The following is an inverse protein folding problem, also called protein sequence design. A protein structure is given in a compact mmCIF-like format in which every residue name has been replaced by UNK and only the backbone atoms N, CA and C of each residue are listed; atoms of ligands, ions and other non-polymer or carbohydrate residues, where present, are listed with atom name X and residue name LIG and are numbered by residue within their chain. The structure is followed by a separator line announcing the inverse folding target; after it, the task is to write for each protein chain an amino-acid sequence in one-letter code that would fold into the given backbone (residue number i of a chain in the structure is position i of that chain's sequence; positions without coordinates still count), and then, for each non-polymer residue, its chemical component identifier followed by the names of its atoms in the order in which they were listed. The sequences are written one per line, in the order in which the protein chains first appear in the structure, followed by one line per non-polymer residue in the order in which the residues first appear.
data_IF_622594283133
#
_entry.id   IF_622594283133
#
_cell.length_a   1.000
_cell.length_b   1.000
_cell.length_c   1.000
_cell.angle_alpha   90.00
_cell.angle_beta   90.00
_cell.angle_gamma   90.00
#
_symmetry.space_group_name_H-M   'P 1'
#
loop_
_entity.id
_entity.type
_entity.pdbx_description
1 polymer ?
#
# COMPACT_ATOMS: atom_id res chain seq x y z
N UNK A 1 -9.80 24.06 27.20
CA UNK A 1 -9.75 22.97 26.68
C UNK A 1 -11.13 22.86 25.93
N UNK A 2 -12.33 22.62 26.60
CA UNK A 2 -13.45 22.03 25.69
C UNK A 2 -13.41 23.42 24.20
N UNK A 3 -13.38 24.55 24.76
CA UNK A 3 -13.01 25.53 23.39
C UNK A 3 -12.01 25.14 22.26
N UNK A 4 -10.85 24.32 22.73
CA UNK A 4 -10.16 23.91 21.98
C UNK A 4 -10.65 22.39 21.19
N UNK A 5 -11.78 21.79 21.67
CA UNK A 5 -12.74 20.49 21.36
C UNK A 5 -13.37 21.21 20.09
N UNK A 6 -14.31 22.12 20.56
CA UNK A 6 -15.35 22.87 20.00
C UNK A 6 -14.78 23.54 18.38
N UNK A 7 -13.28 24.19 18.95
CA UNK A 7 -12.59 24.83 17.59
C UNK A 7 -12.20 23.42 16.46
N UNK A 8 -12.04 22.11 16.95
CA UNK A 8 -11.74 21.31 16.45
C UNK A 8 -12.27 20.85 15.58
N UNK A 9 -13.42 20.32 16.00
CA UNK A 9 -15.36 19.90 15.73
C UNK A 9 -15.44 20.70 14.74
N UNK A 10 -15.63 21.73 14.90
CA UNK A 10 -15.78 23.00 13.91
C UNK A 10 -14.70 22.91 12.33
N UNK A 11 -13.73 22.76 12.49
CA UNK A 11 -12.34 22.66 11.55
C UNK A 11 -12.71 21.25 10.91
N UNK A 12 -13.05 20.33 11.51
CA UNK A 12 -13.60 18.81 10.93
C UNK A 12 -15.14 19.34 9.98
N UNK A 13 -16.07 20.25 10.88
CA UNK A 13 -17.03 19.94 9.88
C UNK A 13 -16.85 20.61 8.59
N UNK A 14 -16.15 22.03 8.81
CA UNK A 14 -16.10 22.70 7.66
C UNK A 14 -14.89 22.11 6.44
N UNK A 15 -14.41 21.14 6.80
CA UNK A 15 -13.45 20.48 6.16
C UNK A 15 -14.56 19.47 5.35
N UNK A 16 -15.36 18.92 5.52
CA UNK A 16 -16.26 17.66 5.49
C UNK A 16 -17.33 18.60 3.68
N UNK A 17 -16.84 19.77 3.55
CA UNK A 17 -18.35 20.63 2.95
C UNK A 17 -17.55 20.80 1.47
N UNK A 18 -16.11 20.45 1.36
CA UNK A 18 -15.76 21.04 -0.11
C UNK A 18 -15.52 19.61 -0.51
N UNK A 19 -16.71 19.74 -2.01
CA UNK A 19 -16.46 18.94 -3.32
C UNK A 19 -15.47 19.76 -4.58
N UNK A 20 -14.52 19.30 -4.65
CA UNK A 20 -13.93 18.93 -5.95
C UNK A 20 -13.18 17.89 -6.03
N UNK A 21 -13.30 17.24 -6.92
CA UNK A 21 -12.79 15.98 -7.34
C UNK A 21 -11.72 15.96 -8.41
N UNK A 22 -10.26 16.13 -7.97
CA UNK A 22 -8.73 16.31 -9.02
C UNK A 22 -8.04 15.62 -8.83
N UNK A 23 -7.95 13.80 -8.51
CA UNK A 23 -6.63 12.96 -8.89
C UNK A 23 -7.29 11.53 -9.81
N UNK A 24 -7.86 12.17 -10.99
CA UNK A 24 -8.26 10.86 -12.01
C UNK A 24 -7.47 10.70 -12.57
N UNK A 25 -5.59 10.57 -12.37
CA UNK A 25 -4.64 9.83 -13.03
C UNK A 25 -5.24 8.31 -12.61
N UNK A 26 -5.18 7.58 -13.98
CA UNK A 26 -5.45 6.22 -13.89
C UNK A 26 -3.06 6.26 -14.09
N UNK A 27 -3.00 6.21 -12.90
CA UNK A 27 -1.70 5.74 -12.72
C UNK A 27 -1.39 4.38 -12.92
N UNK A 28 -2.24 3.20 -13.13
CA UNK A 28 -2.26 1.88 -13.12
C UNK A 28 -2.39 1.75 -14.98
N UNK A 29 -2.98 2.42 -15.61
CA UNK A 29 -3.20 2.37 -17.34
C UNK A 29 -1.83 2.80 -17.69
N UNK A 30 -1.18 4.05 -17.10
CA UNK A 30 -0.03 4.69 -17.42
C UNK A 30 1.18 3.49 -16.92
N UNK A 31 1.15 3.15 -15.93
CA UNK A 31 2.10 2.34 -16.09
C UNK A 31 2.03 0.69 -16.92
N UNK A 32 1.27 0.31 -16.90
CA UNK A 32 0.54 -0.77 -17.82
C UNK A 32 1.23 -0.47 -19.55
N UNK A 33 0.66 0.92 -20.04
CA UNK A 33 1.18 1.26 -20.96
C UNK A 33 2.64 1.22 -21.00
N UNK A 34 3.53 1.94 -20.33
CA UNK A 34 4.49 2.32 -19.79
C UNK A 34 5.87 0.96 -19.75
N UNK A 35 5.19 -0.13 -19.52
CA UNK A 35 5.70 -1.68 -19.26
C UNK A 35 5.68 -2.20 -20.59
N UNK A 36 4.35 -2.24 -21.30
CA UNK A 36 4.10 -3.32 -22.41
C UNK A 36 4.95 -2.52 -23.85
N UNK A 37 4.98 -0.88 -23.75
CA UNK A 37 5.70 -0.14 -24.62
C UNK A 37 7.28 -0.80 -24.44
N UNK A 38 7.99 -0.25 -23.13
CA UNK A 38 9.57 -1.27 -22.72
C UNK A 38 9.51 -2.54 -23.03
N UNK A 39 8.55 -2.99 -22.73
CA UNK A 39 8.69 -4.91 -23.22
C UNK A 39 8.89 -5.03 -24.54
N UNK A 40 7.87 -4.69 -25.43
CA UNK A 40 7.93 -4.64 -26.55
C UNK A 40 9.19 -4.14 -27.54
N UNK A 41 9.86 -2.91 -26.91
CA UNK A 41 11.07 -2.42 -27.36
C UNK A 41 12.39 -3.58 -27.20
N UNK A 42 12.20 -4.51 -26.32
CA UNK A 42 13.14 -5.67 -25.83
C UNK A 42 12.88 -7.17 -26.19
N UNK A 43 11.42 -7.01 -26.61
CA UNK A 43 10.68 -8.34 -27.03
C UNK A 43 10.30 -8.09 -28.57
N UNK A 44 11.63 -7.94 -29.83
CA UNK A 44 11.34 -7.34 -31.08
C UNK A 44 10.61 -8.09 -31.64
N UNK A 45 9.81 -9.38 -31.38
CA UNK A 45 8.90 -10.11 -31.97
C UNK A 45 7.98 -9.60 -31.89
N UNK A 46 7.06 -9.14 -32.92
CA UNK A 46 5.76 -8.62 -32.93
C UNK A 46 4.53 -9.82 -32.25
N UNK A 47 4.69 -11.02 -33.11
CA UNK A 47 3.76 -11.83 -33.09
C UNK A 47 3.68 -12.96 -32.07
N UNK A 48 5.16 -12.85 -31.70
CA UNK A 48 5.08 -13.49 -30.24
C UNK A 48 5.02 -12.97 -28.86
N UNK A 49 5.44 -11.39 -28.98
CA UNK A 49 5.19 -10.39 -27.90
C UNK A 49 3.46 -10.41 -27.43
N UNK A 50 2.65 -10.28 -28.66
CA UNK A 50 1.06 -10.10 -28.67
C UNK A 50 1.08 -11.26 -27.76
N UNK A 51 1.09 -12.85 -28.27
CA UNK A 51 0.86 -13.86 -27.60
C UNK A 51 1.45 -14.02 -25.71
N UNK A 52 2.61 -13.81 -26.12
CA UNK A 52 3.43 -13.56 -24.22
C UNK A 52 2.29 -12.25 -23.43
N UNK A 53 2.24 -11.51 -23.92
CA UNK A 53 1.40 -10.13 -23.06
C UNK A 53 -0.22 -10.44 -22.97
N UNK A 54 -0.73 -11.58 -24.26
CA UNK A 54 -2.11 -11.82 -24.04
C UNK A 54 -2.56 -13.01 -23.12
N UNK A 55 -1.20 -14.04 -23.09
CA UNK A 55 -1.03 -14.95 -21.78
C UNK A 55 -0.75 -14.43 -20.51
N UNK A 56 0.16 -13.42 -20.34
CA UNK A 56 0.29 -12.66 -19.04
C UNK A 56 -0.66 -12.01 -18.57
N UNK A 57 -1.96 -11.42 -19.35
CA UNK A 57 -2.97 -10.56 -18.92
C UNK A 57 -3.87 -11.78 -18.38
N UNK A 58 -4.58 -13.08 -18.98
CA UNK A 58 -5.00 -13.79 -18.76
C UNK A 58 -4.57 -14.26 -17.72
N UNK A 59 -3.74 -14.67 -17.10
CA UNK A 59 -2.71 -14.76 -15.95
C UNK A 59 -3.52 -14.05 -14.81
N UNK A 60 -2.71 -12.85 -15.38
CA UNK A 60 -3.43 -11.83 -14.17
C UNK A 60 -4.86 -11.47 -13.75
N UNK A 61 -5.39 -11.72 -14.58
CA UNK A 61 -6.98 -12.03 -14.96
C UNK A 61 -7.59 -12.94 -13.50
N UNK A 62 -6.95 -14.09 -13.33
CA UNK A 62 -6.72 -15.12 -12.81
C UNK A 62 -6.64 -14.74 -11.26
N UNK A 63 -5.81 -13.78 -10.71
CA UNK A 63 -5.90 -13.23 -9.47
C UNK A 63 -7.00 -12.48 -9.24
N UNK A 64 -8.28 -11.80 -10.46
CA UNK A 64 -9.26 -11.34 -9.50
C UNK A 64 -10.35 -12.83 -9.40
N UNK A 65 -10.40 -13.40 -10.10
CA UNK A 65 -11.53 -14.75 -9.87
C UNK A 65 -11.01 -15.54 -9.15
N UNK A 66 -9.43 -15.34 -8.48
CA UNK A 66 -9.04 -16.27 -6.85
C UNK A 66 -9.61 -14.91 -5.92
N UNK A 67 -9.09 -13.73 -6.03
CA UNK A 67 -10.01 -13.11 -4.64
C UNK A 67 -11.55 -12.74 -4.16
N UNK A 68 -12.22 -12.91 -6.12
CA UNK A 68 -13.52 -12.94 -5.26
C UNK A 68 -14.07 -14.38 -4.85
N UNK A 69 -13.15 -15.21 -5.25
CA UNK A 69 -14.05 -16.93 -5.07
C UNK A 69 -14.99 -17.41 -5.82
N UNK A 70 -14.88 -16.73 -7.15
CA UNK A 70 -15.54 -16.88 -8.37
C UNK A 70 -15.61 -18.59 -8.83
N UNK A 71 -14.42 -19.15 -8.81
CA UNK A 71 -14.26 -20.78 -9.54
C UNK A 71 -14.48 -21.02 -8.35
N UNK A 72 -13.87 -22.84 -8.25
CA UNK A 72 -12.94 -23.93 -7.26
C UNK A 72 -12.24 -23.46 -7.44
N UNK A 73 -11.17 -24.07 -6.59
CA UNK A 73 -9.65 -24.16 -6.82
C UNK A 73 -8.72 -25.13 -7.48
N UNK A 74 -9.66 -26.06 -7.92
CA UNK A 74 -9.34 -27.03 -8.80
C UNK A 74 -9.13 -26.74 -10.12
N UNK A 75 -10.19 -25.59 -10.25
CA UNK A 75 -10.76 -25.24 -11.72
C UNK A 75 -9.48 -24.22 -11.52
N UNK A 76 -9.16 -24.00 -11.08
CA UNK A 76 -8.09 -22.64 -11.04
C UNK A 76 -6.80 -23.55 -10.93
N UNK A 77 -6.37 -24.33 -10.36
CA UNK A 77 -5.11 -25.06 -10.33
C UNK A 77 -5.12 -25.85 -11.89
N UNK A 78 -6.42 -26.21 -12.78
CA UNK A 78 -6.24 -26.92 -14.19
C UNK A 78 -5.79 -25.70 -15.11
N UNK A 79 -6.43 -24.16 -14.68
CA UNK A 79 -6.18 -23.39 -15.61
C UNK A 79 -4.37 -22.96 -15.42
N UNK A 80 -3.85 -22.79 -13.79
CA UNK A 80 -2.53 -22.58 -13.98
C UNK A 80 -1.70 -23.84 -14.91
N UNK A 81 -2.05 -24.96 -14.72
CA UNK A 81 -1.30 -26.05 -15.11
C UNK A 81 -1.00 -25.74 -16.61
N UNK A 82 -2.43 -25.52 -17.50
CA UNK A 82 -2.62 -25.19 -18.95
C UNK A 82 -1.70 -23.96 -19.09
N UNK A 83 -1.19 -23.04 -18.79
CA UNK A 83 -0.88 -21.66 -18.85
C UNK A 83 1.26 -21.96 -18.66
N UNK A 84 1.00 -22.48 -17.69
CA UNK A 84 2.75 -23.38 -17.17
C UNK A 84 3.12 -24.19 -18.82
N UNK A 85 1.90 -25.10 -19.42
CA UNK A 85 2.35 -25.65 -20.72
C UNK A 85 2.23 -24.76 -21.52
N UNK A 86 1.40 -24.07 -21.90
CA UNK A 86 1.77 -22.82 -22.88
C UNK A 86 3.01 -21.87 -22.91
N UNK A 87 3.68 -21.64 -21.77
CA UNK A 87 5.02 -21.29 -21.23
C UNK A 87 5.90 -21.50 -21.92
N UNK A 88 5.98 -23.55 -21.66
CA UNK A 88 6.85 -24.18 -21.92
C UNK A 88 7.14 -24.20 -23.50
N UNK A 89 5.71 -23.38 -24.67
CA UNK A 89 6.06 -23.39 -25.98
C UNK A 89 6.73 -22.38 -26.59
N UNK A 90 7.10 -21.39 -25.60
CA UNK A 90 8.05 -20.59 -26.07
C UNK A 90 9.60 -21.01 -26.25
N UNK A 91 10.35 -21.13 -27.32
CA UNK A 91 11.83 -21.58 -27.43
C UNK A 91 12.54 -20.26 -26.37
N UNK A 92 12.29 -19.11 -26.74
CA UNK A 92 13.11 -17.81 -26.10
C UNK A 92 12.72 -17.59 -24.43
N UNK A 93 13.86 -18.09 -23.89
CA UNK A 93 13.66 -18.14 -22.31
C UNK A 93 13.65 -16.25 -21.83
N UNK A 94 13.45 -15.65 -22.50
CA UNK A 94 13.21 -14.26 -22.02
C UNK A 94 11.69 -14.05 -22.34
N UNK A 95 11.23 -13.91 -23.42
CA UNK A 95 9.83 -14.42 -23.62
C UNK A 95 9.32 -15.13 -21.79
N UNK A 96 9.68 -16.38 -21.69
CA UNK A 96 8.91 -17.07 -20.97
C UNK A 96 9.34 -16.62 -19.67
N UNK A 97 10.66 -15.71 -19.46
CA UNK A 97 10.83 -14.74 -18.11
C UNK A 97 9.82 -13.97 -17.70
N UNK A 98 9.15 -13.48 -18.69
CA UNK A 98 8.63 -12.06 -18.61
C UNK A 98 6.87 -12.43 -18.98
N UNK A 99 6.92 -13.64 -18.79
CA UNK A 99 5.48 -15.12 -18.57
C UNK A 99 5.31 -15.01 -17.32
N UNK A 100 6.21 -15.57 -16.69
CA UNK A 100 6.74 -16.34 -15.42
C UNK A 100 6.76 -15.81 -14.66
N UNK A 101 6.90 -14.12 -14.21
CA UNK A 101 6.66 -13.34 -13.12
C UNK A 101 5.16 -12.73 -13.03
N UNK A 102 4.19 -13.14 -13.98
CA UNK A 102 3.08 -12.62 -14.00
C UNK A 102 2.76 -14.27 -13.32
N UNK A 103 2.67 -15.37 -13.84
CA UNK A 103 2.29 -16.70 -12.91
C UNK A 103 3.06 -16.80 -11.91
N UNK A 104 3.96 -16.60 -11.22
CA UNK A 104 4.47 -17.32 -10.09
C UNK A 104 3.52 -16.45 -8.84
N UNK A 105 3.37 -14.75 -8.97
CA UNK A 105 2.50 -14.77 -7.93
C UNK A 105 1.30 -14.67 -8.28
N UNK A 106 0.55 -15.11 -8.83
CA UNK A 106 -0.86 -15.46 -9.08
C UNK A 106 -0.99 -17.04 -8.46
N UNK A 107 0.33 -18.22 -8.69
CA UNK A 107 0.07 -19.95 -7.81
C UNK A 107 0.70 -19.34 -6.95
N UNK A 108 1.23 -18.40 -6.32
CA UNK A 108 1.30 -18.25 -4.44
C UNK A 108 0.38 -17.85 -4.32
N UNK A 109 -0.84 -16.84 -4.77
CA UNK A 109 -1.97 -16.63 -4.46
C UNK A 109 -2.89 -17.50 -3.86
N UNK A 110 -2.96 -17.87 -4.80
CA UNK A 110 -3.78 -19.37 -4.91
C UNK A 110 -3.06 -20.42 -3.34
N UNK A 111 -1.80 -20.65 -3.33
CA UNK A 111 -1.10 -21.54 -2.22
C UNK A 111 -1.45 -20.74 -0.80
N UNK A 112 -1.22 -19.47 -0.95
CA UNK A 112 -1.63 -18.94 0.60
C UNK A 112 -2.89 -18.58 1.01
N UNK A 113 -4.34 -18.63 -0.15
CA UNK A 113 -5.70 -18.85 -0.32
C UNK A 113 -6.00 -20.36 0.71
N UNK A 114 -4.70 -21.48 0.50
CA UNK A 114 -5.16 -22.64 0.68
C UNK A 114 -4.18 -23.08 1.75
N UNK A 115 -3.27 -22.13 2.40
CA UNK A 115 -2.70 -22.12 3.90
C UNK A 115 -1.41 -22.69 3.58
N UNK A 116 -0.58 -22.92 2.32
CA UNK A 116 0.42 -23.26 1.78
C UNK A 116 1.38 -22.04 1.87
N UNK A 117 1.23 -21.38 3.44
CA UNK A 117 2.19 -20.56 3.35
C UNK A 117 3.86 -20.25 2.60
N UNK A 118 4.65 -21.55 3.32
CA UNK A 118 5.84 -21.57 2.58
C UNK A 118 5.87 -21.85 1.37
N UNK A 119 5.00 -22.17 0.56
CA UNK A 119 5.18 -22.45 -0.82
C UNK A 119 5.26 -21.15 -2.00
N UNK A 120 3.69 -20.45 -1.00
CA UNK A 120 3.98 -19.52 -1.44
C UNK A 120 4.73 -18.28 -1.48
N UNK A 121 5.49 -18.40 -0.14
CA UNK A 121 6.99 -17.62 0.00
C UNK A 121 7.62 -17.60 -1.09
N UNK A 122 8.18 -19.19 -1.70
CA UNK A 122 9.39 -19.82 -2.55
C UNK A 122 8.71 -19.17 -4.59
N UNK A 123 7.48 -19.10 -4.49
CA UNK A 123 7.37 -18.46 -5.68
C UNK A 123 6.90 -17.31 -5.54
N UNK A 124 7.35 -16.17 -4.53
CA UNK A 124 7.00 -15.04 -4.87
C UNK A 124 8.63 -14.37 -4.72
N UNK A 125 9.79 -15.16 -4.01
CA UNK A 125 10.82 -15.02 -4.03
C UNK A 125 11.60 -15.83 -5.55
N UNK A 126 10.66 -16.64 -6.56
CA UNK A 126 10.95 -16.74 -7.53
C UNK A 126 10.84 -15.90 -8.17
N UNK A 127 9.37 -14.81 -8.43
CA UNK A 127 8.78 -13.79 -9.24
C UNK A 127 9.80 -12.53 -8.80
N UNK A 128 10.64 -12.50 -7.45
CA UNK A 128 11.16 -10.98 -7.88
C UNK A 128 12.32 -11.17 -8.18
N UNK A 129 12.96 -12.70 -8.12
CA UNK A 129 14.21 -13.20 -8.74
C UNK A 129 14.21 -12.87 -10.46
N UNK A 130 12.80 -13.39 -10.96
CA UNK A 130 12.91 -13.13 -12.60
C UNK A 130 12.69 -11.42 -12.60
N UNK A 131 11.45 -10.75 -12.02
CA UNK A 131 12.12 -9.95 -12.29
C UNK A 131 13.07 -8.50 -12.36
N UNK A 132 13.77 -9.00 -11.15
CA UNK A 132 15.51 -8.79 -10.85
C UNK A 132 16.17 -8.75 -12.26
N UNK A 133 16.21 -9.72 -13.08
CA UNK A 133 16.98 -10.22 -14.07
C UNK A 133 16.37 -8.96 -15.64
N UNK A 134 14.83 -9.38 -15.63
CA UNK A 134 14.01 -8.71 -16.67
C UNK A 134 14.76 -7.25 -16.19
N UNK A 135 14.72 -6.56 -15.15
CA UNK A 135 15.19 -5.38 -14.60
C UNK A 135 16.74 -5.08 -15.01
N UNK A 136 17.81 -5.39 -14.09
CA UNK A 136 18.78 -6.01 -14.63
C UNK A 136 19.73 -6.15 -16.17
N UNK A 137 19.43 -7.20 -16.06
CA UNK A 137 19.95 -7.76 -17.72
C UNK A 137 19.19 -7.19 -18.84
N UNK A 138 18.42 -6.98 -18.79
CA UNK A 138 17.17 -6.61 -19.91
C UNK A 138 16.51 -5.17 -20.10
N UNK A 139 16.75 -4.07 -18.84
CA UNK A 139 16.52 -2.78 -18.87
C UNK A 139 15.54 -2.69 -19.31
N UNK A 140 14.29 -3.93 -18.24
CA UNK A 140 12.41 -3.63 -18.03
C UNK A 140 12.39 -2.37 -16.86
N UNK A 141 13.24 -1.17 -16.96
CA UNK A 141 12.99 -0.46 -16.08
C UNK A 141 11.81 -0.49 -15.31
N UNK A 142 10.59 -0.26 -15.95
CA UNK A 142 9.52 -0.16 -15.19
C UNK A 142 8.91 -0.85 -14.47
N UNK A 143 9.76 -2.67 -14.57
CA UNK A 143 9.33 -3.53 -13.74
C UNK A 143 9.47 -3.25 -12.08
N UNK A 144 11.01 -2.00 -12.25
CA UNK A 144 10.94 -1.87 -10.57
C UNK A 144 9.57 -1.91 -9.59
N UNK A 145 8.59 -1.04 -10.22
CA UNK A 145 7.34 -1.37 -9.16
C UNK A 145 6.67 -2.76 -9.64
N UNK A 146 6.62 -3.40 -10.25
CA UNK A 146 6.29 -5.06 -10.31
C UNK A 146 7.33 -5.88 -8.91
N UNK A 147 8.23 -5.34 -8.60
CA UNK A 147 9.25 -6.08 -7.72
C UNK A 147 8.71 -5.46 -6.71
N UNK A 148 8.61 -3.89 -6.34
CA UNK A 148 7.67 -3.53 -5.17
C UNK A 148 6.19 -4.27 -4.82
N UNK A 149 5.77 -3.78 -5.42
CA UNK A 149 4.44 -4.76 -5.25
C UNK A 149 4.90 -6.66 -4.98
N UNK A 150 6.02 -7.10 -5.60
CA UNK A 150 5.88 -9.02 -5.08
C UNK A 150 6.26 -8.76 -3.28
N UNK A 151 7.01 -7.86 -3.01
CA UNK A 151 8.06 -7.51 -1.46
C UNK A 151 6.29 -7.07 -0.88
N UNK A 152 5.26 -6.29 -1.30
CA UNK A 152 3.78 -6.08 -0.73
C UNK A 152 3.14 -6.97 -0.44
N UNK A 153 3.50 -7.88 -1.20
CA UNK A 153 2.88 -9.75 -1.19
C UNK A 153 3.79 -10.61 -0.26
N UNK A 154 4.96 -9.84 -0.38
CA UNK A 154 5.47 -11.19 0.92
C UNK A 154 5.32 -10.47 2.30
N UNK A 155 5.22 -9.15 2.30
CA UNK A 155 4.67 -8.49 3.99
C UNK A 155 3.68 -9.04 4.12
N UNK A 156 2.57 -9.22 3.23
CA UNK A 156 1.31 -9.86 3.85
C UNK A 156 1.11 -11.09 3.90
N UNK A 157 2.12 -11.86 2.96
CA UNK A 157 2.11 -13.22 3.70
C UNK A 157 3.01 -13.25 4.74
N UNK A 158 4.02 -12.71 5.21
CA UNK A 158 4.69 -12.93 6.24
C UNK A 158 3.24 -12.48 7.65
N UNK A 159 2.78 -11.24 7.32
CA UNK A 159 2.01 -10.79 8.10
C UNK A 159 0.35 -11.92 8.80
N UNK A 160 0.13 -12.75 7.51
CA UNK A 160 -1.15 -13.88 8.07
C UNK A 160 -0.24 -14.81 8.65
N UNK A 161 1.28 -15.13 8.71
CA UNK A 161 1.79 -16.71 9.20
C UNK A 161 2.83 -15.66 10.28
N UNK A 162 2.08 -14.68 11.35
CA UNK A 162 2.15 -14.13 12.40
C UNK A 162 3.56 -13.26 12.39
N UNK A 163 4.30 -13.55 11.32
CA UNK A 163 6.07 -12.66 11.67
C UNK A 163 5.59 -11.58 10.87
N UNK A 164 5.32 -10.72 11.92
CA UNK A 164 4.88 -9.39 12.39
C UNK A 164 6.03 -8.40 11.76
N UNK A 165 7.05 -8.73 12.83
CA UNK A 165 8.57 -7.73 12.32
C UNK A 165 9.12 -7.61 11.26
N UNK A 166 9.34 -9.27 10.21
CA UNK A 166 9.88 -8.99 9.17
C UNK A 166 8.77 -8.38 7.99
N UNK A 167 7.24 -8.43 8.20
CA UNK A 167 6.22 -7.44 7.68
C UNK A 167 7.00 -6.49 7.66
N UNK A 168 7.02 -5.83 8.92
CA UNK A 168 7.53 -4.22 9.22
C UNK A 168 8.94 -3.68 8.46
N UNK A 169 9.91 -4.99 8.57
CA UNK A 169 11.17 -4.66 7.76
C UNK A 169 11.12 -4.39 6.58
N UNK A 170 10.48 -5.40 5.43
CA UNK A 170 9.85 -4.97 4.35
C UNK A 170 9.01 -3.43 3.87
N UNK A 171 7.62 -3.92 4.58
CA UNK A 171 7.38 -2.30 4.44
C UNK A 171 7.95 -1.43 4.36
N UNK A 172 8.91 -1.09 6.08
CA UNK A 172 9.72 0.35 6.04
C UNK A 172 10.75 -0.04 4.73
N UNK A 173 11.50 -1.18 4.34
CA UNK A 173 12.02 -0.69 3.18
C UNK A 173 11.19 -0.23 1.73
N UNK A 174 10.26 -1.05 1.79
CA UNK A 174 9.49 -0.06 0.11
C UNK A 174 9.31 1.20 0.77
N UNK A 175 9.22 1.39 1.81
CA UNK A 175 9.04 3.26 2.21
C UNK A 175 10.03 4.00 1.61
N UNK A 176 10.94 3.78 2.40
CA UNK A 176 12.25 4.15 2.41
C UNK A 176 12.69 4.42 1.49
N UNK A 177 12.92 3.39 0.28
CA UNK A 177 12.62 3.21 -1.17
C UNK A 177 12.64 4.67 -2.23
N UNK A 178 10.80 4.19 -1.40
CA UNK A 178 9.83 5.59 -2.63
C UNK A 178 9.78 6.56 -2.23
N UNK A 179 10.29 6.86 -0.93
CA UNK A 179 10.40 8.19 -0.31
C UNK A 179 12.07 8.90 -0.52
N UNK A 180 12.69 8.22 -0.15
CA UNK A 180 14.24 8.69 0.32
C UNK A 180 14.96 8.14 -1.22
N UNK A 181 14.72 6.66 -1.81
CA UNK A 181 15.82 6.01 -2.59
C UNK A 181 16.74 5.41 -1.59
N UNK A 182 16.56 5.35 -0.57
CA UNK A 182 17.66 4.45 0.41
C UNK A 182 17.13 2.59 0.05
N UNK A 183 18.29 2.53 -0.07
CA UNK A 183 17.95 0.59 0.14
C UNK A 183 17.97 -0.20 1.06
N UNK A 184 16.93 -0.56 1.26
CA UNK A 184 16.96 -1.92 2.85
C UNK A 184 17.70 -2.90 2.70
N UNK A 185 18.26 -3.07 3.18
CA UNK A 185 18.91 -4.81 3.20
C UNK A 185 17.60 -5.95 3.35
N UNK A 186 16.60 -5.73 3.58
CA UNK A 186 15.17 -6.42 3.76
C UNK A 186 14.85 -6.23 2.11
N UNK A 187 14.77 -5.55 0.89
CA UNK A 187 14.49 -5.83 -0.02
C UNK A 187 14.91 -6.73 -0.78
N UNK A 188 14.63 -7.36 -1.56
CA UNK A 188 15.31 -8.54 -2.34
C UNK A 188 15.90 -8.30 -3.93
N UNK A 189 16.87 -8.22 -4.57
CA UNK A 189 17.11 -8.16 -6.25
C UNK A 189 17.58 -6.23 -6.19
N UNK A 190 18.78 -7.06 -7.04
CA UNK A 190 19.92 -6.08 -7.17
C UNK A 190 19.28 -4.58 -8.09
N UNK A 191 18.51 -4.62 -8.78
CA UNK A 191 17.95 -3.76 -9.00
C UNK A 191 17.47 -2.54 -8.23
N UNK A 192 17.47 -2.40 -7.30
CA UNK A 192 17.29 -1.20 -5.93
C UNK A 192 18.68 -0.57 -6.01
N UNK A 193 19.50 -1.33 -6.13
CA UNK A 193 21.08 -0.72 -5.33
C UNK A 193 21.10 0.14 -6.94
N UNK A 194 20.11 0.44 -8.32
CA UNK A 194 20.74 0.81 -9.20
C UNK A 194 20.12 2.91 -8.87
N UNK A 195 20.89 3.65 -8.68
CA UNK A 195 20.46 4.68 -8.52
C UNK A 195 19.48 5.70 -9.54
N UNK A 196 20.44 5.07 -10.65
CA UNK A 196 19.02 6.17 -11.95
C UNK A 196 17.72 5.42 -12.03
N UNK A 197 17.85 3.78 -11.71
CA UNK A 197 16.54 3.47 -11.80
C UNK A 197 14.93 4.68 -10.67
N UNK A 198 15.70 4.87 -9.40
CA UNK A 198 14.66 5.37 -8.99
C UNK A 198 14.74 6.82 -8.98
N UNK A 199 15.56 7.95 -9.99
CA UNK A 199 15.07 9.08 -10.68
C UNK A 199 14.49 8.89 -12.33
N UNK A 200 14.47 7.96 -12.47
CA UNK A 200 13.99 7.69 -13.98
C UNK A 200 12.35 8.04 -14.48
N UNK A 201 11.46 7.34 -13.27
CA UNK A 201 10.06 7.11 -12.79
C UNK A 201 9.59 7.86 -11.98
N UNK A 202 10.08 9.33 -11.53
CA UNK A 202 9.28 10.15 -10.42
C UNK A 202 7.99 9.69 -10.38
N UNK A 203 7.48 10.48 -11.16
CA UNK A 203 5.71 10.21 -11.19
C UNK A 203 5.17 9.32 -10.68
N UNK A 204 5.61 7.82 -11.40
CA UNK A 204 5.38 6.61 -11.01
C UNK A 204 5.26 6.46 -9.39
N UNK A 205 6.71 6.38 -9.26
CA UNK A 205 7.58 6.65 -7.56
C UNK A 205 6.44 7.14 -6.77
N UNK A 206 6.15 8.62 -6.67
CA UNK A 206 5.54 9.16 -5.88
C UNK A 206 4.10 8.60 -6.33
N UNK A 207 3.41 8.02 -6.87
CA UNK A 207 1.77 7.54 -7.16
C UNK A 207 1.89 5.99 -6.59
N UNK A 208 3.44 5.14 -6.38
CA UNK A 208 3.57 3.97 -5.56
C UNK A 208 3.86 4.31 -4.02
N UNK A 209 4.66 5.97 -4.01
CA UNK A 209 4.90 5.99 -2.45
C UNK A 209 3.60 5.99 -1.64
N UNK A 210 2.50 6.89 -2.10
CA UNK A 210 1.60 7.41 -1.94
C UNK A 210 0.81 6.12 -1.81
N UNK A 211 0.64 5.14 -2.40
CA UNK A 211 -0.31 4.26 -2.30
C UNK A 211 0.06 3.05 -1.08
N UNK A 212 1.46 2.55 -1.43
CA UNK A 212 1.89 1.85 -0.34
C UNK A 212 1.98 2.26 1.16
N UNK A 213 1.83 4.22 1.28
CA UNK A 213 1.95 4.44 2.19
C UNK A 213 0.79 4.71 2.75
N UNK A 214 -0.45 4.71 2.57
CA UNK A 214 -1.75 4.44 2.77
C UNK A 214 -1.98 2.87 3.25
N UNK A 215 -1.95 1.75 2.35
CA UNK A 215 -1.59 0.47 2.23
C UNK A 215 -0.94 0.00 3.89
N UNK A 216 0.18 0.75 4.08
CA UNK A 216 0.74 0.88 5.11
C UNK A 216 -0.08 0.75 6.89
N UNK A 217 -0.13 2.15 6.61
CA UNK A 217 -1.03 2.77 7.53
C UNK A 217 -2.34 2.40 7.62
N UNK A 218 -3.12 1.73 6.90
CA UNK A 218 -4.25 0.93 6.92
C UNK A 218 -4.10 -0.60 7.61
N UNK A 219 -3.14 -1.23 7.52
CA UNK A 219 -2.59 -2.34 8.43
C UNK A 219 -1.96 -1.84 9.55
N UNK A 220 -1.09 -0.93 10.59
CA UNK A 220 -0.85 -0.93 11.44
C UNK A 220 -1.92 -0.08 11.97
N UNK A 221 -2.94 0.51 11.85
CA UNK A 221 -4.01 1.30 12.17
C UNK A 221 -5.17 0.69 12.88
N UNK A 222 -5.32 -0.81 11.98
CA UNK A 222 -6.28 -1.94 12.39
C UNK A 222 -6.71 -2.10 14.27
N UNK A 223 -5.75 -2.35 14.45
CA UNK A 223 -5.51 -2.47 16.29
C UNK A 223 -5.82 -1.14 17.35
N UNK A 224 -4.97 -0.40 16.70
CA UNK A 224 -4.95 1.02 17.21
C UNK A 224 -5.75 1.33 18.55
N UNK A 225 -7.04 0.75 18.42
CA UNK A 225 -8.28 1.17 19.56
C UNK A 225 -7.64 -0.29 20.63
N UNK A 226 -7.35 -1.05 20.39
CA UNK A 226 -7.07 -2.61 20.92
C UNK A 226 -5.84 -2.36 21.22
N UNK A 227 -4.55 -2.22 21.23
CA UNK A 227 -3.29 -2.52 21.36
C UNK A 227 -2.44 -0.70 21.00
N UNK A 228 -2.99 0.09 21.60
CA UNK A 228 -1.81 1.10 21.73
C UNK A 228 -0.66 0.95 21.50
N UNK A 229 -0.10 0.30 22.63
CA UNK A 229 1.38 0.04 22.47
C UNK A 229 2.05 -0.58 21.50
N UNK A 230 1.14 -1.60 20.64
CA UNK A 230 1.80 -2.59 19.83
C UNK A 230 1.70 -1.51 18.28
N UNK A 231 0.82 -0.76 18.52
CA UNK A 231 0.21 0.22 17.54
C UNK A 231 1.88 1.51 17.28
N UNK A 232 1.91 1.79 18.79
CA UNK A 232 3.22 2.90 18.71
C UNK A 232 4.52 2.61 18.41
N UNK A 233 4.78 0.99 18.45
CA UNK A 233 6.20 0.43 18.13
C UNK A 233 5.55 -0.07 16.73
N UNK A 234 4.90 -0.16 16.23
CA UNK A 234 4.84 -0.59 14.51
C UNK A 234 4.75 0.70 13.98
N UNK A 235 4.66 1.97 14.11
CA UNK A 235 4.51 3.56 13.96
C UNK A 235 6.39 3.63 13.81
N UNK A 236 6.76 3.76 14.96
CA UNK A 236 7.93 4.26 14.71
C UNK A 236 8.91 2.54 13.71
N UNK A 237 8.63 1.77 13.78
CA UNK A 237 9.31 0.32 12.82
C UNK A 237 8.95 1.06 11.48
N UNK A 238 7.77 0.88 11.70
CA UNK A 238 7.21 1.39 9.95
C UNK A 238 7.88 2.93 9.50
N UNK A 239 7.93 3.59 10.18
CA UNK A 239 7.72 5.70 9.62
C UNK A 239 8.97 5.92 10.18
N UNK A 240 9.55 5.57 10.47
CA UNK A 240 11.37 5.95 11.19
C UNK A 240 11.80 6.68 9.99
N UNK A 241 12.36 6.20 8.88
CA UNK A 241 12.93 6.56 7.43
C UNK A 241 12.06 7.95 6.99
N UNK A 242 10.85 8.07 7.23
CA UNK A 242 9.92 8.83 6.65
C UNK A 242 9.99 10.49 7.77
N UNK A 243 10.63 10.46 8.79
CA UNK A 243 10.97 11.06 9.67
C UNK A 243 11.78 12.62 9.41
N UNK A 244 12.79 12.18 7.96
CA UNK A 244 13.88 13.03 7.43
C UNK A 244 13.70 12.85 5.91
N UNK A 245 12.08 12.33 5.34
CA UNK A 245 11.86 12.66 4.08
C UNK A 245 11.93 13.85 3.78
N UNK A 246 11.84 14.44 2.33
CA UNK A 246 12.27 15.71 1.77
C UNK A 246 10.81 16.23 1.36
N UNK A 247 10.26 17.02 1.53
CA UNK A 247 9.10 17.80 1.28
C UNK A 247 9.08 18.95 0.16
N UNK A 248 9.09 18.08 -1.12
CA UNK A 248 8.67 19.17 -2.06
C UNK A 248 7.85 18.89 -3.10
N UNK A 249 6.74 17.74 -2.90
CA UNK A 249 5.45 18.20 -3.50
C UNK A 249 4.58 18.20 -2.26
N UNK A 250 3.14 18.30 -2.67
CA UNK A 250 2.22 19.04 -1.42
C UNK A 250 1.63 17.72 -1.41
N UNK A 251 1.77 16.10 -1.89
CA UNK A 251 1.34 14.89 -1.30
C UNK A 251 2.80 14.33 0.10
N UNK A 252 3.76 14.90 -0.32
CA UNK A 252 5.18 14.45 0.70
C UNK A 252 4.75 15.95 1.11
N UNK A 253 3.87 17.04 1.50
CA UNK A 253 3.75 17.78 2.81
C UNK A 253 2.23 17.52 3.59
N UNK A 254 1.62 16.94 3.14
CA UNK A 254 0.41 16.38 3.92
C UNK A 254 0.65 14.69 4.28
N UNK A 255 1.42 13.98 3.65
CA UNK A 255 2.17 12.77 4.94
C UNK A 255 3.53 13.39 5.94
N UNK A 256 3.91 14.30 5.73
CA UNK A 256 4.45 14.96 6.71
C UNK A 256 3.50 15.42 7.53
N UNK A 257 3.43 16.31 7.55
CA UNK A 257 2.18 16.84 8.50
C UNK A 257 1.58 16.21 9.51
N UNK A 258 0.63 14.60 8.65
CA UNK A 258 0.18 14.15 9.35
C UNK A 258 1.13 12.96 10.19
N UNK A 259 2.48 12.34 9.78
CA UNK A 259 3.48 11.83 10.63
C UNK A 259 3.74 12.87 11.87
N UNK A 260 3.67 14.20 11.76
CA UNK A 260 3.80 15.26 12.58
C UNK A 260 2.36 14.94 13.90
N UNK A 261 2.19 15.25 13.69
CA UNK A 261 0.46 15.45 14.34
C UNK A 261 0.32 13.83 14.80
N UNK A 262 0.76 12.74 14.63
CA UNK A 262 0.62 11.44 14.62
C UNK A 262 1.82 10.76 15.68
N UNK A 263 2.43 11.65 15.22
CA UNK A 263 3.95 11.58 16.15
C UNK A 263 3.29 12.00 17.45
N UNK A 264 2.73 12.91 18.19
CA UNK A 264 2.67 13.52 19.35
C UNK A 264 1.66 12.46 19.83
N UNK A 265 0.58 12.05 19.78
CA UNK A 265 -0.27 10.97 19.74
C UNK A 265 0.79 9.85 20.47
N UNK A 266 1.84 9.17 19.57
CA UNK A 266 2.51 8.40 19.95
C UNK A 266 3.60 8.37 21.37
N UNK A 267 3.78 9.96 21.11
CA UNK A 267 4.71 10.76 22.31
C UNK A 267 3.43 10.80 23.66
N UNK A 268 2.69 10.32 23.92
CA UNK A 268 1.64 10.75 24.71
C UNK A 268 1.47 12.21 25.08
N UNK A 269 1.88 13.00 24.08
CA UNK A 269 1.77 14.76 24.06
C UNK A 269 -0.20 14.85 23.25
N UNK A 270 -0.98 14.32 24.33
CA UNK A 270 -2.07 14.50 23.75
C UNK A 270 -2.59 16.52 23.67
N UNK A 271 -2.13 16.95 24.30
CA UNK A 271 -2.22 18.42 24.09
C UNK A 271 -1.51 19.11 22.65
N UNK A 272 -0.31 18.61 22.80
CA UNK A 272 0.11 19.37 21.23
C UNK A 272 -0.38 18.56 20.16
N UNK A 273 -1.14 17.29 19.88
CA UNK A 273 -1.97 16.36 18.95
C UNK A 273 -2.92 16.99 18.82
N UNK A 274 -3.99 17.30 19.85
CA UNK A 274 -5.03 17.73 19.14
C UNK A 274 -5.00 18.83 18.82
N UNK A 275 -3.84 19.71 19.38
CA UNK A 275 -3.67 21.49 18.39
C UNK A 275 -3.23 21.32 16.91
N UNK A 276 -2.56 20.31 16.63
CA UNK A 276 -1.97 20.20 15.30
C UNK A 276 -3.12 19.26 14.69
N UNK A 277 -4.01 18.68 15.06
CA UNK A 277 -5.18 17.99 14.47
C UNK A 277 -6.15 18.72 14.10
N UNK A 278 -6.27 20.32 14.83
CA UNK A 278 -7.05 21.39 14.71
C UNK A 278 -6.70 21.91 13.34
N UNK A 279 -4.82 22.11 13.01
CA UNK A 279 -4.11 22.75 11.94
C UNK A 279 -4.58 21.72 11.08
N UNK A 280 -4.40 20.52 10.84
CA UNK A 280 -4.31 19.88 9.73
C UNK A 280 -5.88 20.16 9.34
N UNK A 281 -6.63 19.81 9.93
CA UNK A 281 -8.18 20.01 9.20
C UNK A 281 -9.17 21.48 8.98
N UNK A 282 -7.83 22.52 9.19
CA UNK A 282 -8.12 23.83 8.58
C UNK A 282 -7.56 23.79 7.29
N UNK A 283 -6.49 23.15 6.94
CA UNK A 283 -5.67 23.31 5.43
C UNK A 283 -7.25 22.40 4.38
N UNK A 284 -6.55 23.35 3.61
CA UNK A 284 -7.61 22.68 2.05
C UNK A 284 -6.77 21.56 1.74
N UNK A 285 -7.32 20.04 2.20
CA UNK A 285 -6.29 19.03 2.06
C UNK A 285 -7.49 18.13 0.90
N UNK A 286 -6.60 17.63 -0.38
CA UNK A 286 -7.01 16.81 -1.56
C UNK A 286 -7.74 15.66 -1.13
N UNK A 287 -9.11 15.48 -1.67
CA UNK A 287 -9.91 14.52 -1.36
C UNK A 287 -8.93 13.14 -1.15
N UNK A 288 -8.38 13.10 -2.15
CA UNK A 288 -7.36 11.27 -2.30
C UNK A 288 -6.59 11.68 -0.75
N UNK A 289 -6.59 12.32 0.74
CA UNK A 289 -5.57 12.50 1.70
C UNK A 289 -6.57 11.94 2.95
N UNK A 290 -8.21 12.03 2.35
CA UNK A 290 -9.45 11.68 3.64
C UNK A 290 -9.08 10.58 4.44
N UNK A 291 -8.38 9.68 3.91
CA UNK A 291 -7.67 8.55 4.68
C UNK A 291 -6.97 8.92 5.59
N UNK A 292 -6.05 9.75 5.24
CA UNK A 292 -5.19 10.63 7.23
C UNK A 292 -6.22 11.31 7.74
N UNK A 293 -7.38 11.95 7.67
CA UNK A 293 -8.47 12.45 8.63
C UNK A 293 -8.71 11.59 9.10
N UNK A 294 -9.27 10.52 8.65
CA UNK A 294 -10.46 9.70 9.03
C UNK A 294 -8.78 8.49 10.14
N UNK A 295 -7.73 8.49 9.90
CA UNK A 295 -6.70 8.13 10.93
C UNK A 295 -6.64 9.03 12.30
N UNK A 296 -6.58 10.09 11.49
CA UNK A 296 -7.16 11.42 13.02
C UNK A 296 -7.68 11.17 13.90
N UNK A 297 -8.92 10.88 13.48
CA UNK A 297 -9.89 11.09 14.07
C UNK A 297 -9.86 9.79 15.05
N UNK A 298 -9.62 8.55 14.47
CA UNK A 298 -9.34 7.50 15.35
C UNK A 298 -8.19 8.08 16.55
N UNK A 299 -7.18 8.51 16.38
CA UNK A 299 -5.94 8.76 17.12
C UNK A 299 -7.02 10.24 18.22
N UNK A 300 -7.42 10.98 17.79
CA UNK A 300 -8.82 11.89 18.56
C UNK A 300 -9.47 11.33 19.52
N UNK A 301 -10.01 10.22 19.27
CA UNK A 301 -10.79 9.58 20.15
C UNK A 301 -10.15 8.97 21.12
N UNK A 302 -9.02 8.40 20.94
CA UNK A 302 -7.86 7.83 21.88
C UNK A 302 -7.02 8.96 22.91
N UNK A 303 -6.73 10.23 22.60
CA UNK A 303 -6.58 11.40 22.79
C UNK A 303 -7.48 12.09 23.96
N UNK A 304 -8.54 12.46 24.07
CA UNK A 304 -9.78 12.59 24.72
C UNK A 304 -10.25 11.50 25.70
N UNK A 305 -10.45 10.10 25.59
CA UNK A 305 -10.44 9.36 26.65
C UNK A 305 -9.62 9.53 27.61
N UNK A 306 -8.21 9.39 26.77
CA UNK A 306 -6.93 9.69 27.71
C UNK A 306 -6.98 11.35 28.68
N UNK A 307 -7.76 12.04 28.66
CA UNK A 307 -8.01 13.20 28.94
C UNK A 307 -8.96 13.24 29.91
N UNK A 308 -9.83 12.29 30.17
CA UNK A 308 -10.70 12.37 30.94
C UNK A 308 -11.90 13.52 30.67
N UNK A 309 -12.09 13.69 29.61
CA UNK A 309 -13.03 14.51 29.67
C UNK A 309 -14.77 14.14 29.79
N UNK A 310 -15.20 14.94 30.67
CA UNK A 310 -16.63 14.55 31.54
C UNK A 310 -17.74 14.71 30.62
N UNK A 311 -17.59 15.07 28.90
CA UNK A 311 -18.46 15.62 28.20
C UNK A 311 -18.33 14.04 27.37
N UNK A 312 -17.74 12.99 27.55
CA UNK A 312 -17.17 11.47 26.94
C UNK A 312 -17.93 11.11 25.29
N UNK A 313 -19.45 11.16 25.74
CA UNK A 313 -20.25 10.34 24.57
C UNK A 313 -20.95 11.30 23.44
N UNK A 314 -20.80 12.66 23.95
CA UNK A 314 -21.23 13.74 22.75
C UNK A 314 -20.55 13.77 22.09
N UNK A 315 -19.30 14.74 22.05
CA UNK A 315 -18.04 14.60 21.01
C UNK A 315 -17.74 13.21 20.77
N UNK A 316 -17.77 12.23 21.70
CA UNK A 316 -17.22 10.63 20.55
C UNK A 316 -18.10 10.34 19.77
N UNK A 317 -19.12 11.05 20.03
CA UNK A 317 -20.76 10.28 18.81
C UNK A 317 -20.18 11.86 17.56
N UNK A 318 -20.15 12.26 17.84
CA UNK A 318 -19.63 13.55 17.37
C UNK A 318 -18.23 13.59 16.28
N UNK A 319 -17.73 12.79 16.61
CA UNK A 319 -16.38 12.06 15.98
C UNK A 319 -16.38 10.76 15.34
N UNK A 320 -17.42 9.95 15.43
CA UNK A 320 -17.55 9.29 15.08
C UNK A 320 -19.05 9.07 13.64
N UNK A 321 -19.97 10.04 13.59
CA UNK A 321 -20.70 10.82 12.85
C UNK A 321 -19.84 11.44 12.10
N UNK A 322 -18.65 12.30 11.87
CA UNK A 322 -17.63 12.72 10.97
C UNK A 322 -16.72 11.79 10.52
N UNK A 323 -16.30 10.80 11.26
CA UNK A 323 -15.30 9.66 10.75
C UNK A 323 -16.55 8.88 9.48
N UNK A 324 -17.75 8.28 9.75
CA UNK A 324 -18.80 7.70 9.48
C UNK A 324 -18.94 8.29 7.79
N UNK A 325 -19.22 9.61 7.71
CA UNK A 325 -19.68 10.74 6.88
C UNK A 325 -18.41 10.79 6.43
N UNK A 326 -16.90 10.63 6.31
CA UNK A 326 -15.81 10.64 5.75
C UNK A 326 -15.71 9.38 4.53
N UNK A 327 -15.70 8.41 5.92
CA UNK A 327 -15.73 6.76 4.92
C UNK A 327 -16.75 6.74 4.04
N UNK A 328 -17.92 7.21 4.14
CA UNK A 328 -19.08 6.50 3.56
C UNK A 328 -18.90 7.09 2.17
N UNK A 329 -18.56 8.68 2.16
CA UNK A 329 -18.66 9.45 1.24
C UNK A 329 -17.32 8.86 0.02
N UNK A 330 -16.45 8.30 0.45
CA UNK A 330 -15.32 7.90 -0.10
C UNK A 330 -14.90 6.00 -0.38
N UNK A 331 -15.57 5.74 -0.13
CA UNK A 331 -15.20 4.17 -0.41
C UNK A 331 -14.18 3.67 0.68
N UNK A 332 -14.05 4.01 1.57
CA UNK A 332 -12.94 3.62 2.54
C UNK A 332 -13.38 2.70 3.59
N UNK A 333 -12.69 1.59 3.90
CA UNK A 333 -13.82 0.31 4.53
C UNK A 333 -13.56 0.93 6.20
N UNK A 334 -14.33 1.50 6.69
CA UNK A 334 -14.89 2.16 7.96
C UNK A 334 -15.24 1.07 8.62
N UNK A 335 -14.20 0.23 9.13
CA UNK A 335 -13.91 -0.46 10.42
C UNK A 335 -14.68 0.03 11.93
N UNK A 336 -16.29 -0.39 11.70
CA UNK A 336 -17.09 -0.27 12.33
C UNK A 336 -16.29 -1.12 14.24
N UNK A 337 -15.78 -0.94 14.56
CA UNK A 337 -15.28 -2.07 15.80
C UNK A 337 -16.23 -2.21 16.44
N UNK A 338 -17.48 -1.98 16.67
CA UNK A 338 -18.23 -2.09 17.76
C UNK A 338 -19.04 -3.97 17.30
N UNK A 339 -19.30 -4.59 16.67
CA UNK A 339 -19.40 -6.19 15.85
C UNK A 339 -18.92 -6.89 15.72
N UNK A 340 -17.46 -7.62 16.16
CA UNK A 340 -17.08 -9.10 16.31
C UNK A 340 -16.91 -9.25 17.42
N UNK A 341 -17.67 -10.40 18.56
CA UNK A 341 -17.26 -11.11 19.10
C UNK A 341 -16.88 -12.34 18.69
N UNK A 342 -15.68 -13.18 18.71
CA UNK A 342 -15.22 -14.16 18.28
C UNK A 342 -15.76 -15.21 17.40
#
# INVERSE_FOLDING_TARGET
MTAKIESVLTSIYDSVSTNDILYDYNASKLYIELSRNEARGILNNHDLFERAFDLATNINNLSGVINEKRSSYEEIEQQLLTYSLQIAEFDDVLYRKYIEQWLFPVEALLLYRSGELLKAESLIIEAISRIDELITVHHLDSFLFRMILQHSNLATLYINADQHEKAQQILSGILDYLFNGNVSKHLHGNAFNNESLWGEMEFLREYNAYYYFKSSIDKISRNKNKDLEGYKESFFSLLKPLFSMEVFTEERYLINAWIKTEMNLVKDDYSVFIEEVNTFFKDDVDESFDFLKVHLLDSLIIAFQKLNFNDDQAHYEEILKLKIKLGENRNLDVINTSTRNP
#
